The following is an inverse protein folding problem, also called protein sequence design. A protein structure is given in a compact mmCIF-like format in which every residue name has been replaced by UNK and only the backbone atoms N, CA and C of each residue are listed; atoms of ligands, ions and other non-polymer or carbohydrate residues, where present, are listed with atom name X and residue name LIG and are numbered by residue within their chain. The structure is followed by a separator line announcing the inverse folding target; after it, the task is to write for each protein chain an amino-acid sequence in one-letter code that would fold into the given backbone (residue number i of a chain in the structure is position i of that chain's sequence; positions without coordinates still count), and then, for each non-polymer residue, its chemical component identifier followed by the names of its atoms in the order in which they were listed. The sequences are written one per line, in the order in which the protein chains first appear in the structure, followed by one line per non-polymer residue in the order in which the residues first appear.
data_IF_604295182618
#
_entry.id   IF_604295182618
#
_cell.length_a   1.000
_cell.length_b   1.000
_cell.length_c   1.000
_cell.angle_alpha   90.00
_cell.angle_beta   90.00
_cell.angle_gamma   90.00
#
_symmetry.space_group_name_H-M   'P 1'
#
loop_
_entity.id
_entity.type
_entity.pdbx_description
1 polymer ?
#
# COMPACT_ATOMS: atom_id res chain seq x y z
N UNK A 1 -16.92 -14.28 5.37
CA UNK A 1 -15.91 -12.72 5.09
C UNK A 1 -16.81 -11.90 5.75
N UNK A 2 -16.12 -11.31 6.72
CA UNK A 2 -16.43 -10.55 7.52
C UNK A 2 -15.73 -10.02 7.89
N UNK A 3 -15.19 -8.73 7.55
CA UNK A 3 -13.88 -7.98 7.86
C UNK A 3 -14.73 -6.82 8.98
N UNK A 4 -14.02 -6.65 10.61
CA UNK A 4 -14.54 -6.08 11.19
C UNK A 4 -13.74 -4.68 11.14
N UNK A 5 -14.23 -3.93 10.72
CA UNK A 5 -13.75 -2.28 10.48
C UNK A 5 -14.31 -1.86 11.85
N UNK A 6 -13.40 -1.43 12.61
CA UNK A 6 -13.44 -0.73 13.75
C UNK A 6 -13.12 0.64 13.47
N UNK A 7 -13.44 1.81 14.50
CA UNK A 7 -13.98 3.45 13.63
C UNK A 7 -13.17 4.15 13.96
N UNK A 8 -13.00 5.08 12.65
CA UNK A 8 -12.54 6.70 12.63
C UNK A 8 -11.21 6.97 12.35
N UNK A 9 -10.63 7.10 10.93
CA UNK A 9 -9.78 8.31 10.76
C UNK A 9 -10.65 8.81 9.30
N UNK A 10 -11.53 10.34 9.80
CA UNK A 10 -12.16 10.95 8.32
C UNK A 10 -11.06 11.24 7.74
N UNK A 11 -10.40 11.25 7.01
CA UNK A 11 -10.09 11.90 6.14
C UNK A 11 -10.39 11.95 5.13
N UNK A 12 -11.65 13.07 4.55
CA UNK A 12 -11.64 14.29 3.45
C UNK A 12 -10.46 13.88 2.37
N UNK A 13 -10.28 13.07 1.92
CA UNK A 13 -9.03 13.34 0.92
C UNK A 13 -9.63 13.53 -0.65
N UNK A 14 -10.13 14.54 -0.47
CA UNK A 14 -10.07 14.54 -2.24
C UNK A 14 -8.83 14.57 -3.40
N UNK A 15 -8.39 13.86 -3.13
CA UNK A 15 -7.13 13.06 -3.87
C UNK A 15 -7.03 13.48 -5.37
N UNK A 16 -6.92 14.75 -5.75
CA UNK A 16 -6.51 14.93 -7.28
C UNK A 16 -5.08 14.51 -7.08
N UNK A 17 -4.48 13.54 -7.61
CA UNK A 17 -2.71 13.28 -7.91
C UNK A 17 -2.98 13.77 -9.03
N UNK A 18 -2.25 14.93 -9.17
CA UNK A 18 -1.33 16.19 -10.45
C UNK A 18 -1.78 17.61 -9.38
N UNK A 19 -0.70 18.31 -9.00
CA UNK A 19 -0.42 18.83 -8.00
C UNK A 19 -0.84 19.21 -6.83
N UNK A 20 0.32 18.65 -5.71
CA UNK A 20 -0.29 18.75 -4.26
C UNK A 20 1.28 19.36 -3.18
N UNK A 21 0.86 20.81 -3.87
CA UNK A 21 1.52 21.59 -2.75
C UNK A 21 1.28 20.56 -0.86
N UNK A 22 2.29 19.99 -0.44
CA UNK A 22 1.97 20.39 1.77
C UNK A 22 0.90 20.20 2.20
N UNK A 23 0.64 18.61 1.79
CA UNK A 23 -0.28 17.44 2.84
C UNK A 23 0.71 16.53 3.78
N UNK A 24 0.40 17.01 4.80
CA UNK A 24 1.49 15.88 5.50
C UNK A 24 0.24 14.82 5.71
N UNK A 25 0.98 13.45 5.60
CA UNK A 25 -0.43 12.22 6.17
C UNK A 25 -0.08 11.62 7.34
N UNK A 26 -0.84 10.69 8.36
CA UNK A 26 -0.18 10.01 9.27
C UNK A 26 -1.29 9.03 9.05
N UNK A 27 -0.66 7.81 8.67
CA UNK A 27 -0.96 6.61 8.78
C UNK A 27 -1.05 5.44 9.85
N UNK A 28 -1.66 5.17 11.28
CA UNK A 28 -1.21 4.49 12.48
C UNK A 28 -2.56 4.04 13.50
N UNK A 29 -2.20 2.96 13.79
CA UNK A 29 -3.28 2.29 14.47
C UNK A 29 -2.66 0.99 15.00
N UNK A 30 -3.36 0.04 15.80
CA UNK A 30 -3.08 -1.14 16.37
C UNK A 30 -3.54 -2.09 15.87
N UNK A 31 -2.48 -3.22 15.54
CA UNK A 31 -2.54 -4.89 14.52
C UNK A 31 -3.15 -5.60 15.77
N UNK A 32 -4.18 -5.79 16.24
CA UNK A 32 -4.55 -6.88 17.42
C UNK A 32 -4.66 -8.20 16.49
N UNK A 33 -4.24 -9.25 17.69
CA UNK A 33 -5.09 -10.24 17.23
C UNK A 33 -5.64 -11.11 18.25
N UNK A 34 -6.58 -10.57 19.13
CA UNK A 34 -7.47 -10.34 19.92
C UNK A 34 -8.99 -11.36 18.77
N UNK A 35 -8.94 -11.67 19.15
CA UNK A 35 -10.62 -12.79 18.90
C UNK A 35 -11.51 -12.58 19.80
N UNK A 36 -12.86 -12.76 19.56
CA UNK A 36 -13.84 -12.66 20.48
C UNK A 36 -13.94 -13.95 20.96
N UNK A 37 -14.12 -14.18 22.47
CA UNK A 37 -14.29 -15.47 23.03
C UNK A 37 -15.30 -16.20 22.29
N UNK A 38 -16.54 -15.39 22.10
CA UNK A 38 -17.64 -16.50 21.38
C UNK A 38 -17.27 -16.72 19.68
N UNK A 39 -16.35 -16.41 19.22
CA UNK A 39 -15.52 -16.81 17.55
C UNK A 39 -15.57 -18.40 17.88
N UNK A 40 -15.97 -18.88 17.04
CA UNK A 40 -15.84 -20.60 16.99
C UNK A 40 -14.92 -20.80 15.63
N UNK A 41 -14.92 -19.75 15.17
CA UNK A 41 -13.28 -19.91 14.20
C UNK A 41 -12.18 -19.53 14.42
N UNK A 42 -11.41 -20.57 14.52
CA UNK A 42 -9.75 -20.50 14.42
C UNK A 42 -9.38 -19.99 13.32
N UNK A 43 -9.24 -18.25 13.00
CA UNK A 43 -8.62 -17.50 12.57
C UNK A 43 -7.10 -17.69 12.33
N UNK A 44 -6.17 -18.52 11.63
CA UNK A 44 -4.76 -18.33 11.78
C UNK A 44 -4.15 -17.51 10.80
N UNK A 45 -5.06 -16.44 10.59
CA UNK A 45 -4.85 -15.19 9.70
C UNK A 45 -4.66 -14.03 10.40
N UNK A 46 -3.11 -13.44 10.32
CA UNK A 46 -3.11 -11.98 11.09
C UNK A 46 -3.54 -10.97 9.70
N UNK A 47 -4.41 -9.97 11.00
CA UNK A 47 -5.11 -9.03 10.08
C UNK A 47 -4.29 -7.83 9.00
N UNK A 48 -5.15 -7.40 8.81
CA UNK A 48 -3.82 -6.35 7.66
C UNK A 48 -4.12 -4.90 7.94
N UNK A 49 -4.06 -3.84 8.27
CA UNK A 49 -4.54 -2.48 7.69
C UNK A 49 -4.06 -2.22 6.42
N UNK A 50 -4.93 -1.10 6.01
CA UNK A 50 -4.67 -0.13 4.70
C UNK A 50 -5.36 0.87 4.60
N UNK A 51 -4.65 1.82 4.13
CA UNK A 51 -5.55 2.82 3.38
C UNK A 51 -5.60 3.14 1.45
N UNK A 52 -6.23 3.58 1.29
CA UNK A 52 -6.59 3.77 -0.03
C UNK A 52 -6.76 4.79 -0.53
N UNK A 53 -6.22 5.60 -1.81
CA UNK A 53 -7.01 6.39 -2.48
C UNK A 53 -8.37 6.13 -3.14
N UNK A 54 -9.37 7.45 -2.97
CA UNK A 54 -10.56 6.75 -3.93
C UNK A 54 -9.72 6.51 -5.56
N UNK A 55 -10.78 5.84 -5.90
CA UNK A 55 -10.64 5.13 -7.36
C UNK A 55 -10.20 6.74 -8.22
N UNK A 56 -9.08 6.68 -8.95
CA UNK A 56 -9.02 8.05 -10.16
C UNK A 56 -10.11 8.35 -11.13
N UNK A 57 -10.17 9.74 -11.39
CA UNK A 57 -11.31 9.89 -12.21
C UNK A 57 -10.58 9.74 -13.55
N UNK A 58 -10.73 8.63 -14.14
CA UNK A 58 -9.65 7.82 -15.32
C UNK A 58 -8.30 7.39 -15.05
N UNK A 59 -7.46 7.61 -15.37
CA UNK A 59 -6.33 7.20 -15.19
C UNK A 59 -4.66 8.06 -15.10
N UNK A 60 -4.11 8.08 -14.07
CA UNK A 60 -2.38 8.56 -14.53
C UNK A 60 -1.84 7.59 -15.04
N UNK A 61 -0.86 8.94 -16.12
CA UNK A 61 -0.03 8.47 -16.80
C UNK A 61 1.26 8.33 -16.53
N UNK A 62 2.04 7.60 -16.03
CA UNK A 62 3.68 7.45 -15.24
C UNK A 62 4.40 7.01 -16.26
N UNK A 63 4.02 6.96 -17.80
CA UNK A 63 5.21 6.27 -18.44
C UNK A 63 6.28 6.88 -18.60
N UNK A 64 6.42 7.82 -18.45
CA UNK A 64 7.19 9.27 -18.02
C UNK A 64 8.32 9.43 -17.29
N UNK A 65 7.69 8.13 -16.26
CA UNK A 65 8.43 8.27 -14.67
C UNK A 65 9.39 6.58 -14.70
N UNK A 66 10.05 6.32 -13.81
CA UNK A 66 10.81 5.08 -13.59
C UNK A 66 10.64 4.79 -11.72
N UNK A 67 10.34 5.25 -11.62
CA UNK A 67 10.13 5.20 -9.91
C UNK A 67 9.17 6.01 -8.96
N UNK A 68 8.83 5.23 -8.23
CA UNK A 68 7.97 6.12 -7.38
C UNK A 68 9.10 6.48 -5.81
N UNK A 69 8.71 8.09 -5.60
CA UNK A 69 9.67 8.23 -4.25
C UNK A 69 8.65 8.99 -3.60
N UNK A 70 8.98 8.90 -2.14
CA UNK A 70 8.07 8.48 -0.65
C UNK A 70 8.86 8.88 -0.05
N UNK A 71 8.96 10.81 0.93
CA UNK A 71 9.18 11.24 1.56
C UNK A 71 8.44 10.74 2.81
N UNK A 72 8.93 9.76 3.90
CA UNK A 72 7.98 9.18 5.02
C UNK A 72 9.14 8.89 5.89
N UNK A 73 8.36 8.81 7.73
CA UNK A 73 9.10 8.33 8.63
C UNK A 73 8.05 7.22 9.37
N UNK A 74 9.29 6.18 9.23
CA UNK A 74 8.57 4.69 9.67
C UNK A 74 8.96 4.61 11.05
N UNK A 75 7.96 3.55 11.80
CA UNK A 75 8.02 2.76 12.92
C UNK A 75 9.21 1.77 12.76
N UNK A 76 9.70 1.31 11.84
CA UNK A 76 10.56 0.24 11.65
C UNK A 76 9.18 -0.80 11.27
N UNK A 77 8.34 -0.61 11.26
CA UNK A 77 7.31 -1.83 10.72
C UNK A 77 7.74 -1.98 9.21
N UNK A 78 7.21 -2.88 8.28
CA UNK A 78 7.82 -3.25 6.99
C UNK A 78 6.09 -3.06 6.67
N UNK A 79 5.88 -1.78 5.41
CA UNK A 79 4.50 -1.45 4.95
C UNK A 79 4.73 -2.17 3.31
N UNK A 80 3.68 -2.26 2.66
CA UNK A 80 3.33 -2.43 1.42
C UNK A 80 2.53 -1.45 0.69
N UNK A 81 3.47 -0.68 -0.37
CA UNK A 81 2.91 -0.02 -1.48
C UNK A 81 2.33 -0.62 -2.40
N UNK A 82 0.69 -0.25 -2.71
CA UNK A 82 0.17 -0.89 -4.03
C UNK A 82 -0.14 0.13 -5.24
N UNK A 83 0.30 -0.23 -6.21
CA UNK A 83 0.23 0.74 -7.43
C UNK A 83 -1.23 -0.34 -8.36
N UNK A 84 -2.09 0.25 -8.19
CA UNK A 84 -3.72 -0.19 -9.00
C UNK A 84 -3.54 0.45 -10.63
N UNK A 85 -3.63 -0.60 -11.89
CA UNK A 85 -3.31 -0.72 -12.67
C UNK A 85 -4.60 -0.77 -13.78
N UNK A 86 -5.18 -0.51 -14.39
CA UNK A 86 -6.37 -0.64 -15.26
C UNK A 86 -6.11 -2.39 -15.78
N UNK A 87 -7.06 -3.10 -15.84
CA UNK A 87 -7.49 -4.44 -16.48
C UNK A 87 -7.86 -4.36 -17.91
N UNK A 88 -6.58 -4.80 -18.63
CA UNK A 88 -7.14 -4.86 -20.35
C UNK A 88 -7.55 -6.55 -20.35
N UNK A 89 -7.49 -7.71 -19.38
CA UNK A 89 -7.92 -8.77 -20.01
C UNK A 89 -9.33 -9.14 -19.12
N UNK A 90 -10.09 -9.24 -19.22
CA UNK A 90 -11.54 -9.58 -18.36
C UNK A 90 -11.65 -10.91 -19.32
N UNK A 91 -11.06 -11.89 -18.22
CA UNK A 91 -12.22 -13.17 -18.46
C UNK A 91 -13.42 -12.58 -17.92
N UNK A 92 -14.83 -12.92 -18.71
CA UNK A 92 -15.89 -12.85 -17.94
C UNK A 92 -16.06 -12.93 -16.11
N UNK A 93 -16.63 -11.97 -15.50
CA UNK A 93 -16.53 -12.56 -14.45
C UNK A 93 -15.09 -11.51 -13.22
N UNK A 94 -13.88 -11.10 -14.25
CA UNK A 94 -12.86 -9.93 -13.43
C UNK A 94 -13.09 -8.96 -13.97
N UNK A 95 -14.06 -8.35 -12.43
CA UNK A 95 -14.02 -6.51 -12.71
C UNK A 95 -12.75 -6.10 -11.83
N UNK A 96 -11.86 -6.74 -11.32
CA UNK A 96 -10.64 -6.44 -10.21
C UNK A 96 -9.52 -5.55 -11.04
N UNK A 97 -8.95 -4.76 -10.94
CA UNK A 97 -7.86 -3.91 -10.87
C UNK A 97 -6.49 -4.79 -11.12
N UNK A 98 -5.70 -4.72 -11.53
CA UNK A 98 -4.44 -5.36 -11.43
C UNK A 98 -3.75 -4.84 -10.23
N UNK A 99 -2.96 -5.31 -9.27
CA UNK A 99 -2.72 -5.50 -8.19
C UNK A 99 -0.98 -5.26 -8.35
N UNK A 100 0.16 -4.57 -7.85
CA UNK A 100 1.39 -4.92 -7.88
C UNK A 100 1.45 -4.14 -6.85
N UNK A 101 2.72 -5.06 -6.02
CA UNK A 101 2.92 -4.89 -4.43
C UNK A 101 4.63 -4.08 -4.43
N UNK A 102 4.89 -3.58 -3.69
CA UNK A 102 6.80 -3.41 -2.91
C UNK A 102 6.67 -3.09 -1.96
N UNK A 103 7.44 -3.36 -0.76
CA UNK A 103 7.86 -3.32 0.21
C UNK A 103 8.41 -1.88 0.62
N UNK A 104 7.89 -1.16 1.11
CA UNK A 104 7.87 0.09 2.25
C UNK A 104 8.45 0.18 3.48
N UNK A 105 10.12 0.22 3.75
CA UNK A 105 10.79 -0.38 5.16
C UNK A 105 11.58 1.07 5.25
N UNK A 106 11.34 1.62 6.34
CA UNK A 106 12.36 2.44 7.00
C UNK A 106 12.68 2.00 8.57
N UNK A 107 13.97 2.36 8.68
CA UNK A 107 14.39 1.62 10.35
C UNK A 107 14.19 2.49 11.23
N UNK A 108 13.33 2.44 12.28
CA UNK A 108 13.16 3.68 13.14
C UNK A 108 13.60 4.28 13.58
N UNK A 109 13.35 5.95 13.14
CA UNK A 109 14.40 6.86 13.36
C UNK A 109 13.84 7.77 13.36
N UNK A 110 13.71 9.19 14.36
CA UNK A 110 13.11 10.23 14.69
C UNK A 110 13.17 11.11 13.25
N UNK A 111 13.43 10.61 11.89
CA UNK A 111 14.01 11.41 10.61
C UNK A 111 13.07 11.58 9.27
N UNK A 112 12.83 12.05 8.86
CA UNK A 112 11.98 11.84 7.30
C UNK A 112 13.16 11.85 7.03
N UNK A 113 13.01 10.58 5.84
CA UNK A 113 13.78 9.89 4.56
C UNK A 113 12.99 9.89 3.37
N UNK A 114 14.00 9.55 2.20
CA UNK A 114 12.74 9.78 0.72
C UNK A 114 13.62 7.87 0.50
N UNK A 115 12.40 7.32 0.59
CA UNK A 115 12.25 5.99 -0.24
C UNK A 115 11.87 6.13 -1.62
N UNK A 116 13.04 5.45 -2.51
CA UNK A 116 12.72 5.36 -3.68
C UNK A 116 12.38 4.10 -4.55
N UNK A 117 11.39 3.61 -4.77
CA UNK A 117 11.25 2.33 -5.25
C UNK A 117 10.66 2.51 -7.04
N UNK A 118 12.17 2.09 -7.60
CA UNK A 118 11.81 1.67 -9.17
C UNK A 118 10.63 0.98 -9.16
N UNK A 119 9.70 1.22 -10.71
CA UNK A 119 8.57 0.33 -10.80
C UNK A 119 8.51 -0.97 -11.07
N UNK A 120 9.88 -1.37 -11.52
CA UNK A 120 9.88 -2.46 -12.10
C UNK A 120 10.15 -3.54 -10.59
N UNK A 121 10.51 -2.97 -9.57
CA UNK A 121 10.59 -3.58 -8.35
C UNK A 121 8.97 -4.28 -7.87
N UNK A 122 7.57 -3.37 -8.26
CA UNK A 122 6.29 -3.87 -7.86
C UNK A 122 6.57 -5.03 -8.81
N UNK A 123 5.79 -6.25 -7.89
CA UNK A 123 5.50 -7.44 -8.07
C UNK A 123 3.99 -7.53 -8.44
N UNK A 124 3.70 -8.64 -9.34
CA UNK A 124 2.09 -8.22 -9.37
C UNK A 124 1.74 -9.48 -8.58
N UNK A 125 0.53 -9.08 -7.91
CA UNK A 125 0.20 -9.76 -6.90
C UNK A 125 -1.57 -10.02 -6.88
N UNK A 126 -2.05 -11.30 -6.75
CA UNK A 126 -3.36 -11.54 -6.34
C UNK A 126 -3.83 -11.84 -4.86
N UNK A 127 -4.66 -11.26 -4.39
CA UNK A 127 -5.28 -11.81 -3.14
C UNK A 127 -4.04 -11.88 -2.13
N UNK A 128 -2.52 -11.24 -2.09
CA UNK A 128 -1.79 -10.83 -1.46
C UNK A 128 -0.37 -11.95 -1.74
N UNK A 129 -0.91 -13.08 -2.91
CA UNK A 129 0.10 -14.08 -2.99
C UNK A 129 0.76 -12.87 -4.80
N UNK A 130 2.09 -12.78 -4.59
CA UNK A 130 3.39 -12.88 -5.62
C UNK A 130 2.66 -13.70 -7.27
N UNK A 131 2.66 -13.47 -7.90
CA UNK A 131 1.48 -14.06 -9.45
C UNK A 131 2.96 -14.56 -9.80
N UNK A 132 3.26 -15.96 -9.90
CA UNK A 132 5.09 -16.25 -10.71
C UNK A 132 4.47 -16.33 -12.07
N UNK A 133 4.02 -15.24 -12.65
CA UNK A 133 3.79 -15.19 -14.18
C UNK A 133 4.61 -13.55 -14.74
N UNK A 134 5.64 -13.89 -15.42
CA UNK A 134 5.83 -12.43 -16.80
C UNK A 134 5.37 -12.07 -16.97
N UNK A 135 4.65 -10.74 -16.23
CA UNK A 135 3.07 -9.91 -15.89
C UNK A 135 4.12 -8.61 -16.20
N UNK A 136 3.77 -7.70 -16.90
CA UNK A 136 4.52 -6.33 -17.31
C UNK A 136 3.31 -5.13 -16.66
N UNK A 137 3.92 -4.33 -15.64
CA UNK A 137 2.95 -3.29 -15.49
C UNK A 137 2.87 -2.69 -16.29
N UNK A 138 1.06 -1.99 -16.65
CA UNK A 138 0.95 -0.45 -17.88
C UNK A 138 1.20 0.74 -16.54
N UNK A 139 2.20 1.20 -16.98
CA UNK A 139 2.26 2.52 -15.87
C UNK A 139 1.48 3.78 -16.59
N UNK A 140 0.98 3.43 -17.88
CA UNK A 140 0.25 4.83 -18.18
C UNK A 140 -1.34 4.68 -18.08
N UNK A 141 -1.71 3.52 -17.04
CA UNK A 141 -2.92 3.14 -16.52
C UNK A 141 -3.30 2.99 -15.34
N UNK A 142 -2.43 4.01 -14.50
CA UNK A 142 -2.53 4.00 -13.30
C UNK A 142 -4.12 4.46 -12.48
N UNK A 143 -5.19 3.69 -11.27
CA UNK A 143 -5.76 4.24 -11.55
C UNK A 143 -6.09 4.24 -9.67
N UNK A 144 -5.15 3.81 -9.05
CA UNK A 144 -5.57 3.98 -7.56
C UNK A 144 -3.76 3.49 -7.16
N UNK A 145 -3.67 3.94 -5.73
CA UNK A 145 -2.69 3.45 -4.92
C UNK A 145 -3.13 3.09 -3.44
N UNK A 146 -1.99 2.18 -2.78
CA UNK A 146 -2.81 2.27 -1.44
C UNK A 146 -1.13 2.17 -0.26
N UNK A 147 -1.32 2.02 0.90
CA UNK A 147 -0.23 1.86 2.13
C UNK A 147 -1.13 0.53 2.70
N UNK A 148 -0.57 0.12 3.10
CA UNK A 148 -0.78 -1.31 3.87
C UNK A 148 0.21 -1.90 4.94
N UNK A 149 0.04 -2.26 5.72
CA UNK A 149 0.60 -3.14 6.81
C UNK A 149 0.08 -4.32 7.44
N UNK A 150 1.06 -5.48 7.89
CA UNK A 150 0.15 -6.41 8.33
C UNK A 150 1.06 -6.87 9.72
N UNK A 151 0.60 -7.93 10.33
CA UNK A 151 1.34 -8.16 11.39
C UNK A 151 2.85 -9.36 11.26
N UNK A 152 2.53 -9.86 10.47
CA UNK A 152 3.72 -11.02 10.11
C UNK A 152 4.24 -10.45 8.62
N UNK A 153 5.19 -10.64 8.01
CA UNK A 153 5.97 -10.71 6.29
C UNK A 153 6.81 -9.55 7.03
N UNK A 154 7.70 -9.24 5.67
CA UNK A 154 8.01 -8.25 5.45
C UNK A 154 9.80 -8.31 5.19
N UNK A 155 10.39 -7.37 5.18
CA UNK A 155 12.14 -7.42 4.85
C UNK A 155 12.37 -8.02 6.45
N UNK A 156 14.04 -8.86 6.26
CA UNK A 156 14.59 -9.02 7.27
C UNK A 156 15.03 -7.79 8.24
N UNK A 157 14.67 -7.71 9.49
CA UNK A 157 14.95 -6.93 10.19
C UNK A 157 13.93 -5.99 10.45
N UNK A 158 12.57 -5.95 10.16
CA UNK A 158 11.34 -4.93 10.38
C UNK A 158 10.66 -5.80 11.87
N UNK A 159 10.68 -4.85 12.09
CA UNK A 159 9.45 -5.03 13.50
C UNK A 159 7.79 -5.76 13.09
N UNK A 160 7.94 -6.96 13.59
CA UNK A 160 6.53 -7.81 13.51
C UNK A 160 5.82 -8.13 14.91
N UNK A 161 4.61 -8.77 14.57
CA UNK A 161 3.69 -8.83 15.62
C UNK A 161 2.63 -7.75 15.92
N UNK A 162 1.78 -8.20 17.02
CA UNK A 162 0.92 -7.07 17.05
C UNK A 162 1.06 -6.05 17.89
N UNK A 163 0.33 -5.00 17.91
CA UNK A 163 0.52 -3.86 18.76
C UNK A 163 0.85 -2.30 17.29
N UNK A 164 1.09 -1.45 18.06
CA UNK A 164 1.09 0.10 17.02
C UNK A 164 1.77 -0.18 15.93
N UNK A 165 0.97 0.92 15.08
CA UNK A 165 1.62 1.14 13.65
C UNK A 165 1.64 2.54 13.69
N UNK A 166 2.58 3.38 12.85
CA UNK A 166 2.87 4.72 12.21
C UNK A 166 3.96 4.69 11.18
N UNK A 167 2.87 5.67 10.32
CA UNK A 167 4.21 6.01 9.39
C UNK A 167 3.33 7.42 9.18
N UNK A 168 4.39 8.46 8.84
CA UNK A 168 4.14 9.50 8.77
C UNK A 168 4.75 9.52 6.97
N UNK A 169 3.50 10.31 6.23
CA UNK A 169 3.76 10.53 5.04
C UNK A 169 3.76 12.01 4.75
N UNK A 170 5.01 12.65 4.23
CA UNK A 170 4.84 13.50 3.88
C UNK A 170 4.44 14.38 2.28
N UNK A 171 5.03 13.33 1.26
CA UNK A 171 4.61 13.22 -0.44
C UNK A 171 5.22 12.11 -1.20
N UNK A 172 4.15 11.30 -1.60
CA UNK A 172 4.30 10.53 -2.68
C UNK A 172 4.79 11.04 -4.27
N UNK A 173 5.88 10.68 -5.49
CA UNK A 173 5.89 11.32 -6.26
C UNK A 173 6.15 10.42 -7.30
N UNK A 174 6.02 10.99 -8.66
CA UNK A 174 6.66 9.85 -9.48
C UNK A 174 8.19 10.23 -10.06
N UNK A 175 9.16 9.68 -10.22
CA UNK A 175 10.44 10.73 -10.44
C UNK A 175 11.46 10.12 -11.94
N UNK A 176 11.87 10.67 -12.51
CA UNK A 176 12.94 9.90 -13.18
C UNK A 176 13.91 10.20 -12.72
N UNK A 177 14.26 8.73 -12.56
CA UNK A 177 15.81 8.94 -11.65
C UNK A 177 16.87 7.95 -11.92
N UNK A 178 16.57 7.13 -13.10
CA UNK A 178 17.77 6.16 -14.47
C UNK A 178 17.89 7.44 -15.83
#
# INVERSE_FOLDING_TARGET
MQFFTYDFLRLVCKVTFINMCILEGVFSGNLSLDMSEESTWRIRRYGFCGMRSKKFDGFIDLDAYDTIAMKIKGDGRCYISTIYTENWVNSPGQQEDNSWQAFVYIPPQDRWEVLKIPLDRYLPTWRGNVIQAKLEMNPARIVGMSLSVNAEGGVPGAKTGPGDFRLDVAWIKALRAL
#
